data_IF_543760082559
#
_entry.id   IF_543760082559
#
_cell.length_a   1.000
_cell.length_b   1.000
_cell.length_c   1.000
_cell.angle_alpha   90.00
_cell.angle_beta   90.00
_cell.angle_gamma   90.00
#
_symmetry.space_group_name_H-M   'P 1'
#
loop_
_entity.id
_entity.type
_entity.pdbx_description
1 polymer ?
#
# COMPACT_ATOMS: atom_id res chain seq x y z
N UNK A 1 -10.05 13.87 -3.94
CA UNK A 1 -11.12 13.77 -3.58
C UNK A 1 -11.25 11.79 -3.40
N UNK A 2 -11.21 11.05 -3.67
CA UNK A 2 -10.48 9.72 -3.71
C UNK A 2 -9.35 9.26 -2.71
N UNK A 3 -7.91 9.88 -3.01
CA UNK A 3 -7.12 9.37 -2.11
C UNK A 3 -7.44 9.80 -0.64
N UNK A 4 -7.80 11.24 -0.32
CA UNK A 4 -8.22 11.86 0.89
C UNK A 4 -9.44 11.05 1.77
N UNK A 5 -9.68 10.76 0.72
CA UNK A 5 -11.06 9.46 1.92
C UNK A 5 -11.00 8.44 1.95
N UNK A 6 -9.98 7.84 1.19
CA UNK A 6 -9.34 6.40 1.56
C UNK A 6 -8.18 6.50 2.79
N UNK A 7 -7.86 7.88 2.76
CA UNK A 7 -6.64 8.06 3.67
C UNK A 7 -7.59 8.03 5.15
N UNK A 8 -8.44 8.65 5.01
CA UNK A 8 -9.20 9.16 6.19
C UNK A 8 -9.92 7.73 6.52
N UNK A 9 -10.48 6.79 5.72
CA UNK A 9 -10.56 5.73 6.45
C UNK A 9 -9.48 4.48 6.68
N UNK A 10 -8.31 4.52 6.62
CA UNK A 10 -7.38 3.87 6.80
C UNK A 10 -6.64 4.26 7.93
N UNK A 11 -6.77 5.87 8.67
CA UNK A 11 -6.63 6.06 9.63
C UNK A 11 -7.54 5.40 10.77
N UNK A 12 -8.39 5.28 10.46
CA UNK A 12 -9.51 4.83 11.34
C UNK A 12 -9.67 3.20 11.53
N UNK A 13 -8.64 2.63 10.79
CA UNK A 13 -8.48 1.43 11.27
C UNK A 13 -8.07 1.37 12.53
N UNK A 14 -8.13 0.44 13.36
CA UNK A 14 -7.56 -0.18 14.76
C UNK A 14 -6.07 -0.40 14.65
N UNK A 15 -5.22 0.08 15.51
CA UNK A 15 -3.53 0.47 15.34
C UNK A 15 -3.09 -0.71 14.99
N UNK A 16 -2.96 -2.01 15.21
CA UNK A 16 -2.38 -3.49 14.71
C UNK A 16 -3.15 -3.72 13.13
N UNK A 17 -4.51 -2.99 12.61
CA UNK A 17 -4.38 -3.49 11.66
C UNK A 17 -4.08 -2.25 10.49
N UNK A 18 -3.89 -1.49 10.81
CA UNK A 18 -3.30 -0.25 10.62
C UNK A 18 -1.80 -0.13 10.15
N UNK A 19 -1.16 -0.89 11.08
CA UNK A 19 0.00 -0.82 11.26
C UNK A 19 0.63 -2.45 10.11
N UNK A 20 -0.10 -3.29 10.31
CA UNK A 20 -0.19 -4.44 9.60
C UNK A 20 -0.11 -4.48 7.98
N UNK A 21 -1.46 -3.32 7.92
CA UNK A 21 -1.85 -2.39 6.49
C UNK A 21 -0.62 -1.90 5.79
N UNK A 22 0.02 -1.22 6.53
CA UNK A 22 0.99 -0.41 5.99
C UNK A 22 2.54 -0.97 5.99
N UNK A 23 2.73 -1.58 6.41
CA UNK A 23 3.93 -2.83 6.77
C UNK A 23 3.74 -3.80 5.27
N UNK A 24 2.51 -4.52 5.20
CA UNK A 24 2.72 -5.12 3.95
C UNK A 24 2.16 -4.49 2.68
N UNK A 25 1.86 -3.26 2.23
CA UNK A 25 1.99 -2.27 1.41
C UNK A 25 2.99 -1.67 1.11
N UNK A 26 3.58 -1.43 1.88
CA UNK A 26 4.73 -0.67 1.78
C UNK A 26 6.15 -2.23 1.16
N UNK A 27 5.92 -3.06 1.25
CA UNK A 27 6.62 -4.21 1.19
C UNK A 27 6.52 -4.50 -0.30
N UNK A 28 4.93 -4.49 -0.75
CA UNK A 28 4.68 -4.72 -2.16
C UNK A 28 4.81 -3.57 -3.07
N UNK A 29 4.88 -2.39 -2.56
CA UNK A 29 5.63 -1.08 -3.22
C UNK A 29 7.34 -1.66 -3.57
N UNK A 30 7.71 -1.94 -2.69
CA UNK A 30 9.20 -2.80 -3.32
C UNK A 30 8.97 -3.79 -4.18
N UNK A 31 8.21 -4.66 -3.94
CA UNK A 31 8.21 -5.45 -5.03
C UNK A 31 7.54 -5.25 -6.43
N UNK A 32 6.80 -4.67 -6.59
CA UNK A 32 6.13 -4.05 -8.06
C UNK A 32 7.44 -3.02 -8.03
N UNK A 33 8.43 -1.87 -7.56
CA UNK A 33 9.26 -1.29 -7.88
C UNK A 33 10.46 -2.33 -9.08
N UNK A 34 10.14 -3.78 -8.47
CA UNK A 34 11.07 -4.42 -9.26
C UNK A 34 10.62 -5.60 -10.32
N UNK A 35 9.75 -4.98 -10.83
CA UNK A 35 8.83 -5.78 -11.55
C UNK A 35 9.68 -6.22 -13.18
N UNK A 36 10.01 -5.83 -13.17
CA UNK A 36 11.29 -5.90 -14.49
C UNK A 36 11.68 -7.27 -14.03
N UNK A 37 12.39 -7.47 -13.09
CA UNK A 37 12.95 -8.91 -12.55
C UNK A 37 12.20 -10.07 -12.32
N UNK A 38 10.94 -9.16 -11.42
CA UNK A 38 10.69 -10.50 -10.59
C UNK A 38 9.11 -10.75 -11.39
N UNK A 39 8.61 -9.99 -12.09
CA UNK A 39 7.38 -9.84 -13.67
C UNK A 39 5.80 -9.61 -12.51
N UNK A 40 6.67 -9.20 -11.16
CA UNK A 40 4.95 -8.44 -10.54
C UNK A 40 4.59 -7.33 -10.53
N UNK A 41 3.57 -6.88 -11.75
CA UNK A 41 2.69 -6.00 -11.90
C UNK A 41 2.31 -5.52 -10.60
N UNK A 42 1.68 -4.18 -10.37
CA UNK A 42 0.87 -3.85 -9.47
C UNK A 42 -0.38 -4.55 -10.02
N UNK A 43 -0.87 -4.75 -11.32
CA UNK A 43 -2.29 -5.67 -11.94
C UNK A 43 -2.22 -6.73 -10.88
N UNK A 44 -0.58 -8.08 -11.25
CA UNK A 44 -0.60 -9.21 -10.66
C UNK A 44 -0.53 -9.45 -9.25
N UNK A 45 -0.06 -8.00 -9.08
CA UNK A 45 -0.35 -8.13 -7.10
C UNK A 45 -1.85 -8.46 -6.79
N UNK A 46 -2.30 -7.20 -7.30
CA UNK A 46 -3.79 -6.74 -7.24
C UNK A 46 -4.40 -8.06 -7.09
N UNK A 47 -4.27 -8.57 -8.30
CA UNK A 47 -5.34 -10.15 -8.27
C UNK A 47 -5.62 -11.24 -6.99
N UNK A 48 -3.88 -11.42 -6.77
CA UNK A 48 -3.43 -12.44 -5.56
C UNK A 48 -3.71 -11.90 -4.46
N UNK A 49 -3.77 -10.15 -4.06
CA UNK A 49 -3.90 -9.98 -2.62
C UNK A 49 -5.04 -9.11 -2.18
N UNK A 50 -5.71 -8.49 -3.46
CA UNK A 50 -6.98 -7.73 -3.20
C UNK A 50 -8.21 -8.90 -2.45
N UNK A 51 -8.53 -10.16 -2.98
CA UNK A 51 -9.02 -11.38 -2.49
C UNK A 51 -8.53 -11.44 -1.00
N UNK A 52 -7.56 -11.56 -0.86
CA UNK A 52 -7.32 -11.74 0.79
C UNK A 52 -7.52 -10.85 1.25
N UNK A 53 -7.62 -10.04 1.44
CA UNK A 53 -7.43 -8.90 1.84
C UNK A 53 -9.38 -8.30 2.22
N UNK A 54 -10.01 -8.66 1.25
CA UNK A 54 -11.17 -8.45 1.20
C UNK A 54 -11.50 -7.08 0.77
N UNK A 55 -10.59 -6.43 -0.11
CA UNK A 55 -10.21 -5.00 -0.79
C UNK A 55 -10.45 -5.05 -2.07
N UNK A 56 -11.52 -4.00 -2.59
CA UNK A 56 -11.40 -3.88 -4.49
C UNK A 56 -10.20 -3.64 -4.73
N UNK A 57 -9.79 -4.36 -5.83
CA UNK A 57 -8.46 -4.40 -6.70
C UNK A 57 -8.27 -2.87 -7.11
N UNK A 58 -9.35 -1.89 -7.16
CA UNK A 58 -8.93 -0.81 -7.42
C UNK A 58 -8.51 0.18 -6.48
N UNK A 59 -8.69 -0.61 -5.36
CA UNK A 59 -8.75 0.78 -3.94
C UNK A 59 -7.04 0.20 -3.92
N UNK A 60 -7.13 -1.18 -3.56
CA UNK A 60 -5.96 -1.74 -3.29
C UNK A 60 -4.64 -1.33 -4.32
N UNK A 61 -4.50 -0.85 -5.34
CA UNK A 61 -3.91 -0.79 -6.96
C UNK A 61 -3.79 0.55 -6.27
N UNK A 62 -4.82 1.69 -5.93
CA UNK A 62 -4.21 3.32 -5.31
C UNK A 62 -3.69 3.21 -4.38
N UNK A 63 -3.42 2.26 -3.18
CA UNK A 63 -3.11 1.89 -1.71
C UNK A 63 -1.59 2.01 -2.44
N UNK A 64 -1.23 0.92 -3.28
CA UNK A 64 0.19 0.57 -3.59
C UNK A 64 0.68 1.93 -4.81
N UNK A 65 0.06 2.39 -5.48
CA UNK A 65 -0.06 3.86 -6.51
C UNK A 65 0.60 5.05 -5.47
N UNK A 66 0.01 5.18 -4.36
CA UNK A 66 -0.48 6.68 -3.53
C UNK A 66 0.15 6.08 -2.13
N UNK A 67 1.23 5.46 -2.24
CA UNK A 67 1.33 4.91 -0.76
C UNK A 67 1.38 6.22 0.01
N UNK A 68 2.62 6.94 -0.20
CA UNK A 68 2.83 7.83 0.58
C UNK A 68 1.52 8.89 0.83
N UNK A 69 0.74 9.30 0.29
CA UNK A 69 0.05 10.04 0.23
C UNK A 69 -1.86 9.21 0.90
N UNK A 70 -1.68 7.91 0.90
CA UNK A 70 -2.73 7.17 1.65
C UNK A 70 -2.28 6.73 3.44
N UNK A 71 -1.01 6.85 3.47
CA UNK A 71 -0.43 6.19 4.71
C UNK A 71 0.66 7.25 5.57
N UNK A 72 0.38 8.39 4.83
CA UNK A 72 1.37 9.51 5.83
C UNK A 72 2.55 9.72 6.10
N UNK A 73 3.21 9.17 4.79
CA UNK A 73 4.54 8.73 4.51
C UNK A 73 5.54 9.86 3.59
N UNK A 74 5.89 10.97 4.60
CA UNK A 74 7.08 11.45 4.26
C UNK A 74 8.30 11.08 3.43
N UNK A 75 7.94 11.05 1.99
CA UNK A 75 9.30 10.68 0.92
C UNK A 75 10.58 11.42 1.54
N UNK A 76 10.42 12.55 2.36
CA UNK A 76 11.56 13.08 2.26
C UNK A 76 12.58 12.56 3.41
N UNK A 77 12.13 11.84 5.13
CA UNK A 77 13.17 11.85 5.80
C UNK A 77 12.70 9.98 6.63
N UNK A 78 13.38 8.78 5.97
CA UNK A 78 12.82 8.07 7.04
C UNK A 78 14.09 6.57 6.70
N UNK A 79 15.45 7.21 6.48
CA UNK A 79 16.19 6.00 6.55
C UNK A 79 16.07 5.51 7.95
N UNK A 80 15.82 4.31 7.90
CA UNK A 80 16.38 3.27 9.23
C UNK A 80 17.44 3.81 9.61
N UNK A 81 17.92 3.99 10.71
CA UNK A 81 18.91 4.40 11.42
C UNK A 81 18.85 2.74 11.91
N UNK A 82 20.41 1.95 11.78
CA UNK A 82 20.77 0.48 13.05
C UNK A 82 20.49 0.86 14.20
#
# INVERSE_FOLDING_TARGET
>A
KRISELRLLVNMLPLANYTVLRALIAHLVSVVSNADRNKMTVRNIGIVFAPTLGIPAGVFSLMLLEFGAVFDVDTGRGRPQP
#
